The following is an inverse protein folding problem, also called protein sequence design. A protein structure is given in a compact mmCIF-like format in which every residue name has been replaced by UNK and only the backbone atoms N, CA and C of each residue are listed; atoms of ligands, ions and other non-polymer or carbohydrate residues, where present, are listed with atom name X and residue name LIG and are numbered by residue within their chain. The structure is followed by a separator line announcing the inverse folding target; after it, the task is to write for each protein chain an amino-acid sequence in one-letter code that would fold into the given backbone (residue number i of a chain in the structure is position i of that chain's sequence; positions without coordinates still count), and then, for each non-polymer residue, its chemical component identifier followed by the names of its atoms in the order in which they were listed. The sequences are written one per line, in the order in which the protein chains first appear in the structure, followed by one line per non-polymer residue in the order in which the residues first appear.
data_IF_634473864882
#
_entry.id   IF_634473864882
#
_cell.length_a   1.000
_cell.length_b   1.000
_cell.length_c   1.000
_cell.angle_alpha   90.00
_cell.angle_beta   90.00
_cell.angle_gamma   90.00
#
_symmetry.space_group_name_H-M   'P 1'
#
loop_
_entity.id
_entity.type
_entity.pdbx_description
1 polymer ?
#
# COMPACT_ATOMS: atom_id res chain seq x y z
N UNK A 1 -10.16 -24.54 -6.67
CA UNK A 1 -9.42 -23.94 -5.41
C UNK A 1 -9.43 -24.35 -3.65
N UNK A 2 -10.71 -23.97 -3.86
CA UNK A 2 -11.21 -24.18 -2.76
C UNK A 2 -11.03 -22.95 -1.01
N UNK A 3 -10.73 -21.72 -1.90
CA UNK A 3 -10.40 -20.63 -1.36
C UNK A 3 -11.80 -20.32 -0.62
N UNK A 4 -11.60 -20.19 0.61
CA UNK A 4 -12.66 -19.47 1.33
C UNK A 4 -12.72 -17.96 1.50
N UNK A 5 -13.97 -17.11 0.85
CA UNK A 5 -13.52 -15.59 0.17
C UNK A 5 -14.89 -14.97 1.20
N UNK A 6 -14.09 -14.64 2.32
CA UNK A 6 -14.42 -13.92 3.74
C UNK A 6 -14.82 -12.50 3.39
N UNK A 7 -13.37 -11.78 3.06
CA UNK A 7 -12.68 -10.87 2.44
C UNK A 7 -12.50 -10.75 1.28
N UNK A 8 -12.55 -9.21 0.66
CA UNK A 8 -12.04 -9.17 -0.63
C UNK A 8 -11.43 -7.76 -0.76
N UNK A 9 -10.35 -7.60 -1.46
CA UNK A 9 -10.04 -6.26 -1.98
C UNK A 9 -9.96 -5.92 -3.18
N UNK A 10 -10.62 -5.15 -3.78
CA UNK A 10 -10.67 -4.74 -5.44
C UNK A 10 -9.92 -3.86 -5.54
N UNK A 11 -9.09 -4.24 -6.62
CA UNK A 11 -7.65 -3.67 -7.55
C UNK A 11 -7.95 -3.41 -9.25
N UNK A 12 -8.39 -1.80 -9.41
CA UNK A 12 -8.88 -1.16 -10.59
C UNK A 12 -7.27 -1.28 -11.23
N UNK A 13 -6.79 -1.84 -11.93
CA UNK A 13 -5.62 -1.97 -12.83
C UNK A 13 -5.80 -1.02 -14.12
N UNK A 14 -4.25 -0.24 -14.25
CA UNK A 14 -4.47 0.15 -16.15
C UNK A 14 -3.93 1.57 -15.92
N UNK A 15 -4.11 2.44 -14.67
CA UNK A 15 -3.08 3.41 -14.60
C UNK A 15 -4.49 4.91 -14.52
N UNK A 16 -5.45 4.42 -15.45
CA UNK A 16 -6.34 5.98 -16.23
C UNK A 16 -7.43 5.48 -15.78
N UNK A 17 -7.93 4.95 -14.65
CA UNK A 17 -9.26 4.70 -13.81
C UNK A 17 -9.66 6.09 -13.59
N UNK A 18 -9.20 7.13 -12.92
CA UNK A 18 -9.35 8.32 -12.58
C UNK A 18 -9.81 9.21 -13.59
N UNK A 19 -8.89 9.38 -14.59
CA UNK A 19 -9.09 9.89 -15.90
C UNK A 19 -10.53 9.73 -16.99
N UNK A 20 -10.85 8.38 -16.35
CA UNK A 20 -12.35 8.06 -17.28
C UNK A 20 -13.52 9.25 -17.07
N UNK A 21 -14.36 8.89 -18.09
CA UNK A 21 -15.55 10.03 -17.68
C UNK A 21 -16.14 9.41 -15.78
N UNK A 22 -16.58 10.46 -15.12
CA UNK A 22 -17.44 10.41 -14.01
C UNK A 22 -18.46 9.50 -13.55
N UNK A 23 -19.60 9.43 -14.69
CA UNK A 23 -20.57 8.78 -14.79
C UNK A 23 -20.09 6.89 -14.57
N UNK A 24 -19.22 6.93 -15.28
CA UNK A 24 -18.66 5.26 -15.63
C UNK A 24 -17.74 5.21 -14.37
N UNK A 25 -16.98 5.96 -14.38
CA UNK A 25 -16.21 5.46 -12.97
C UNK A 25 -17.17 4.62 -11.82
N UNK A 26 -18.25 6.16 -11.95
CA UNK A 26 -19.48 5.27 -10.60
C UNK A 26 -20.13 3.93 -11.27
N UNK A 27 -20.55 3.60 -12.25
CA UNK A 27 -21.25 2.50 -12.69
C UNK A 27 -20.25 1.24 -13.09
N UNK A 28 -19.10 1.60 -13.03
CA UNK A 28 -17.83 0.48 -12.76
C UNK A 28 -17.74 -0.21 -11.48
N UNK A 29 -18.09 0.80 -10.51
CA UNK A 29 -17.59 0.42 -9.06
C UNK A 29 -18.79 -0.48 -8.60
N UNK A 30 -20.07 0.62 -8.98
CA UNK A 30 -21.20 0.10 -8.93
C UNK A 30 -21.33 -1.52 -8.70
N UNK A 31 -21.30 -1.98 -10.45
CA UNK A 31 -21.49 -3.01 -11.07
C UNK A 31 -20.62 -4.46 -9.90
N UNK A 32 -19.38 -3.52 -9.98
CA UNK A 32 -18.15 -4.59 -8.98
C UNK A 32 -19.10 -4.78 -7.67
N UNK A 33 -19.55 -4.18 -7.50
CA UNK A 33 -20.26 -3.71 -5.80
C UNK A 33 -21.18 -4.68 -5.89
N UNK A 34 -22.43 -5.03 -6.77
CA UNK A 34 -23.47 -5.64 -7.47
C UNK A 34 -23.16 -7.19 -7.20
N UNK A 35 -21.81 -7.04 -7.80
CA UNK A 35 -21.34 -8.83 -7.49
C UNK A 35 -21.28 -9.02 -6.80
N UNK A 36 -20.05 -8.12 -5.86
CA UNK A 36 -19.85 -8.95 -4.27
C UNK A 36 -21.23 -9.25 -3.68
N UNK A 37 -21.69 -8.10 -3.36
CA UNK A 37 -23.24 -8.07 -2.79
C UNK A 37 -24.11 -9.22 -2.69
N UNK A 38 -24.22 -9.52 -4.71
CA UNK A 38 -25.15 -10.41 -5.04
C UNK A 38 -26.30 -10.33 -5.06
N UNK A 39 -26.53 -8.74 -5.51
CA UNK A 39 -27.92 -8.40 -5.83
C UNK A 39 -27.74 -6.44 -6.20
N UNK A 40 -28.85 -6.71 -7.29
CA UNK A 40 -28.59 -5.35 -8.21
C UNK A 40 -29.27 -4.17 -7.28
N UNK A 41 -27.63 -2.82 -7.44
CA UNK A 41 -28.79 -1.90 -6.63
C UNK A 41 -29.35 -0.86 -7.75
N UNK A 42 -29.64 0.67 -7.30
CA UNK A 42 -29.82 1.48 -8.66
C UNK A 42 -29.20 2.73 -8.56
N UNK A 43 -28.53 2.73 -7.67
CA UNK A 43 -26.95 3.68 -7.56
C UNK A 43 -25.77 3.01 -6.84
N UNK A 44 -24.75 4.26 -6.87
CA UNK A 44 -23.15 3.88 -6.22
C UNK A 44 -23.79 3.92 -4.69
N UNK A 45 -24.31 4.93 -4.55
CA UNK A 45 -24.83 4.94 -3.03
C UNK A 45 -25.57 3.99 -2.05
N UNK A 46 -26.48 3.25 -2.89
CA UNK A 46 -26.90 2.01 -2.86
C UNK A 46 -26.35 0.81 -2.09
N UNK A 47 -25.14 0.45 -3.82
CA UNK A 47 -24.30 -0.32 -3.71
C UNK A 47 -23.42 -0.44 -2.68
N UNK A 48 -22.88 0.85 -2.17
CA UNK A 48 -21.80 0.98 -0.85
C UNK A 48 -22.94 0.61 0.34
N UNK A 49 -23.70 1.19 0.57
CA UNK A 49 -24.85 1.04 1.77
C UNK A 49 -24.83 -0.40 1.82
N UNK A 50 -25.71 -1.03 1.09
CA UNK A 50 -25.83 -2.72 0.76
C UNK A 50 -23.98 -3.24 1.20
N UNK A 51 -23.14 -3.11 0.59
CA UNK A 51 -21.97 -3.60 1.01
C UNK A 51 -21.36 -3.31 2.16
N UNK A 52 -22.39 -2.44 2.96
CA UNK A 52 -21.47 -2.17 4.45
C UNK A 52 -22.64 -2.93 5.73
N UNK A 53 -23.49 -3.27 5.04
CA UNK A 53 -24.89 -3.77 6.38
C UNK A 53 -24.50 -5.27 6.17
N UNK A 54 -24.05 -6.27 5.38
CA UNK A 54 -23.98 -7.40 5.38
C UNK A 54 -23.64 -8.54 4.17
N UNK A 55 -22.44 -7.82 3.10
CA UNK A 55 -22.19 -8.11 1.72
C UNK A 55 -21.80 -9.80 1.86
N UNK A 56 -22.19 -10.63 0.72
CA UNK A 56 -21.75 -12.23 0.98
C UNK A 56 -20.21 -12.17 1.12
N UNK A 57 -19.78 -11.14 0.47
CA UNK A 57 -18.52 -10.95 -0.02
C UNK A 57 -17.75 -9.69 0.98
N UNK A 58 -17.06 -9.63 2.17
CA UNK A 58 -16.77 -7.75 2.94
C UNK A 58 -15.54 -7.62 2.15
N UNK A 59 -15.93 -5.94 1.49
CA UNK A 59 -15.10 -5.16 0.59
C UNK A 59 -14.20 -4.64 1.88
N UNK A 60 -12.60 -5.24 2.23
CA UNK A 60 -12.21 -4.73 3.15
C UNK A 60 -10.87 -3.67 2.69
N UNK A 61 -11.37 -3.47 0.84
CA UNK A 61 -10.65 -2.06 0.99
C UNK A 61 -10.87 -1.79 -1.24
N UNK A 62 -10.71 -0.92 -1.38
CA UNK A 62 -10.48 -0.52 -3.04
C UNK A 62 -9.27 0.11 -2.79
N UNK A 63 -8.95 -0.36 -3.97
CA UNK A 63 -7.77 0.48 -4.66
C UNK A 63 -7.58 0.63 -5.89
N UNK A 64 -7.42 2.12 -6.54
CA UNK A 64 -7.14 2.36 -8.04
C UNK A 64 -5.24 2.76 -8.34
N UNK A 65 -4.94 2.33 -9.28
CA UNK A 65 -3.69 2.92 -9.76
C UNK A 65 -3.92 3.56 -10.90
N UNK A 66 -3.55 4.54 -10.79
CA UNK A 66 -3.20 5.95 -11.34
C UNK A 66 -2.37 6.53 -11.79
N UNK A 67 -2.04 7.78 -12.84
CA UNK A 67 -0.60 8.55 -12.54
C UNK A 67 -0.66 9.95 -11.58
N UNK A 68 0.36 10.36 -11.00
CA UNK A 68 0.16 11.32 -10.35
C UNK A 68 -0.42 12.55 -10.35
N UNK A 69 -0.72 12.86 -11.88
CA UNK A 69 -1.41 14.13 -12.67
C UNK A 69 -2.56 13.86 -12.25
N UNK A 70 -3.33 12.60 -11.97
CA UNK A 70 -4.89 12.51 -12.11
C UNK A 70 -5.28 11.63 -10.82
N UNK A 71 -4.16 11.91 -9.56
CA UNK A 71 -4.36 12.00 -8.34
C UNK A 71 -4.29 13.18 -7.32
N UNK A 72 -4.20 14.35 -7.67
CA UNK A 72 -4.69 15.46 -6.95
C UNK A 72 -5.99 15.38 -6.33
N UNK A 73 -6.37 16.62 -5.46
CA UNK A 73 -7.40 17.16 -4.76
C UNK A 73 -8.53 16.72 -5.06
N UNK A 74 -8.71 17.09 -6.17
CA UNK A 74 -9.85 17.17 -7.33
C UNK A 74 -10.68 15.62 -7.27
N UNK A 75 -9.50 14.97 -7.91
CA UNK A 75 -10.03 13.28 -8.49
C UNK A 75 -9.55 12.38 -7.02
N UNK A 76 -8.74 13.14 -6.06
CA UNK A 76 -8.66 12.08 -4.71
C UNK A 76 -9.92 12.35 -3.90
N UNK A 77 -10.58 13.20 -3.84
CA UNK A 77 -12.05 13.51 -3.42
C UNK A 77 -13.03 12.48 -4.29
N UNK A 78 -12.68 12.69 -5.58
CA UNK A 78 -13.79 11.66 -6.15
C UNK A 78 -13.46 10.18 -5.81
N UNK A 79 -12.47 9.87 -5.48
CA UNK A 79 -11.85 8.43 -5.58
C UNK A 79 -12.57 7.99 -3.60
N UNK A 80 -12.44 8.80 -3.23
CA UNK A 80 -13.19 8.92 -1.56
C UNK A 80 -14.65 8.36 -1.99
N UNK A 81 -15.24 8.98 -2.65
CA UNK A 81 -16.91 8.63 -3.29
C UNK A 81 -17.04 7.66 -3.19
N UNK A 82 -16.43 6.68 -4.40
CA UNK A 82 -16.45 5.50 -4.87
C UNK A 82 -16.02 4.73 -3.26
N UNK A 83 -15.07 5.22 -2.82
CA UNK A 83 -14.89 3.92 -1.33
C UNK A 83 -13.42 3.62 -1.58
N UNK A 84 -12.96 4.24 -2.24
CA UNK A 84 -11.03 4.07 -2.89
C UNK A 84 -10.97 3.83 -1.52
N UNK A 85 -9.76 3.12 -0.99
CA UNK A 85 -9.01 3.26 0.52
C UNK A 85 -7.32 3.33 0.41
N UNK A 86 -7.34 2.78 -1.27
CA UNK A 86 -5.86 2.92 -1.46
C UNK A 86 -5.46 3.19 -2.73
N UNK A 87 -4.70 4.42 -3.06
CA UNK A 87 -3.97 4.37 -4.35
C UNK A 87 -2.54 4.69 -5.10
N UNK A 88 -2.22 3.95 -5.93
CA UNK A 88 -1.20 3.52 -6.81
C UNK A 88 -0.42 4.13 -7.44
N UNK A 89 0.42 5.41 -7.37
CA UNK A 89 1.13 6.01 -8.32
C UNK A 89 1.87 5.41 -8.98
N UNK A 90 1.53 6.01 -10.64
CA UNK A 90 2.29 5.34 -11.83
C UNK A 90 3.87 5.90 -11.65
N UNK A 91 4.65 6.26 -10.52
CA UNK A 91 5.51 7.38 -10.43
C UNK A 91 6.85 7.42 -11.53
N UNK A 92 7.26 5.36 -11.41
CA UNK A 92 8.25 5.01 -11.98
C UNK A 92 9.64 5.41 -11.89
N UNK A 93 10.07 6.75 -11.79
CA UNK A 93 11.10 7.16 -11.30
C UNK A 93 11.19 8.93 -10.59
N UNK A 94 11.72 8.88 -10.22
CA UNK A 94 11.70 10.33 -9.31
C UNK A 94 12.67 11.51 -10.09
N UNK A 95 12.72 11.43 -11.91
CA UNK A 95 13.45 12.27 -12.19
C UNK A 95 12.59 12.79 -14.01
N UNK A 96 12.86 13.93 -13.68
CA UNK A 96 11.93 14.56 -15.21
C UNK A 96 12.82 14.55 -16.27
N UNK A 97 14.41 14.62 -16.24
CA UNK A 97 15.01 14.50 -17.22
C UNK A 97 14.81 12.90 -17.85
N UNK A 98 14.27 11.36 -16.92
CA UNK A 98 13.63 10.71 -17.24
C UNK A 98 12.76 10.46 -17.78
N UNK A 99 11.44 11.20 -17.49
CA UNK A 99 9.81 11.22 -18.03
C UNK A 99 10.05 12.27 -19.15
N UNK A 100 10.98 12.83 -19.29
CA UNK A 100 10.86 13.89 -20.67
C UNK A 100 11.52 12.56 -21.77
N UNK A 101 12.51 11.40 -21.34
CA UNK A 101 13.38 10.67 -22.19
C UNK A 101 12.00 9.72 -22.58
N UNK A 102 11.32 9.21 -21.76
CA UNK A 102 10.15 8.58 -22.10
C UNK A 102 8.59 8.77 -22.38
N UNK A 103 8.73 9.79 -22.07
CA UNK A 103 7.65 10.66 -22.82
C UNK A 103 6.11 10.45 -21.58
N UNK A 104 6.80 10.97 -20.43
CA UNK A 104 5.61 10.48 -19.55
C UNK A 104 5.17 11.82 -19.39
N UNK A 105 3.96 11.94 -18.99
CA UNK A 105 2.90 13.32 -19.47
C UNK A 105 2.80 13.95 -17.58
N UNK A 106 3.63 14.13 -16.75
CA UNK A 106 3.82 14.35 -15.49
C UNK A 106 4.84 14.55 -14.62
N UNK A 107 5.18 15.21 -14.18
CA UNK A 107 6.09 15.62 -13.32
C UNK A 107 6.74 15.27 -11.92
N UNK A 108 7.96 15.40 -11.56
CA UNK A 108 8.02 15.01 -9.78
C UNK A 108 7.41 15.65 -9.20
N UNK A 109 7.15 17.08 -9.59
CA UNK A 109 6.03 17.62 -8.45
C UNK A 109 4.62 17.28 -9.14
N UNK A 110 4.50 16.69 -9.65
CA UNK A 110 2.75 16.16 -9.56
C UNK A 110 3.02 14.68 -8.14
N UNK A 111 4.05 14.38 -8.55
CA UNK A 111 4.27 13.14 -7.50
C UNK A 111 4.20 13.55 -5.82
N UNK A 112 4.89 14.19 -5.91
CA UNK A 112 4.88 15.25 -4.43
C UNK A 112 3.49 15.78 -3.94
N UNK A 113 2.77 16.78 -4.56
CA UNK A 113 1.82 17.16 -4.89
C UNK A 113 0.49 15.35 -4.66
N UNK A 114 0.73 14.88 -5.38
CA UNK A 114 -0.74 13.99 -5.06
C UNK A 114 -0.44 13.16 -3.77
N UNK A 115 1.21 13.20 -3.55
CA UNK A 115 1.06 12.30 -2.91
C UNK A 115 0.61 12.90 -1.32
N UNK A 116 1.06 14.27 -1.38
CA UNK A 116 0.32 14.95 -0.21
C UNK A 116 -1.02 15.01 0.22
N UNK A 117 -1.38 15.24 -1.00
CA UNK A 117 -3.19 15.52 -0.80
C UNK A 117 -3.92 14.12 -0.46
N UNK A 118 -3.14 12.93 -0.90
CA UNK A 118 -3.58 11.43 -0.45
C UNK A 118 -3.09 11.23 0.39
N UNK A 119 -2.16 11.64 1.15
CA UNK A 119 -1.89 11.35 2.93
C UNK A 119 -2.94 12.09 3.25
N UNK A 120 -3.09 13.40 3.25
CA UNK A 120 -4.13 14.33 3.89
C UNK A 120 -5.53 13.97 3.86
N UNK A 121 -5.78 13.11 3.22
CA UNK A 121 -7.30 12.55 2.43
C UNK A 121 -7.04 11.35 3.25
N UNK A 122 -6.17 10.94 4.09
CA UNK A 122 -6.09 9.41 4.79
C UNK A 122 -5.72 8.22 4.14
N UNK A 123 -5.89 8.16 2.61
CA UNK A 123 -5.31 7.07 2.00
C UNK A 123 -4.17 6.37 2.06
N UNK A 124 -4.16 5.28 1.69
CA UNK A 124 -2.82 4.25 1.76
C UNK A 124 -2.11 4.75 0.24
N UNK A 125 -0.99 5.06 0.05
CA UNK A 125 0.08 5.33 -0.97
C UNK A 125 0.51 4.62 -1.54
N UNK A 126 0.64 4.29 -2.37
CA UNK A 126 1.19 2.99 -3.14
C UNK A 126 2.48 3.79 -4.67
N UNK A 127 3.65 3.10 -4.52
CA UNK A 127 4.50 3.84 -6.06
C UNK A 127 4.83 2.37 -6.75
N UNK A 128 4.44 2.79 -7.89
CA UNK A 128 4.81 1.71 -8.78
C UNK A 128 6.33 2.42 -9.29
N UNK A 129 7.33 1.74 -9.21
CA UNK A 129 9.21 2.26 -9.71
C UNK A 129 9.52 1.23 -10.63
N UNK A 130 10.37 1.38 -11.20
CA UNK A 130 10.93 0.78 -12.52
C UNK A 130 12.49 1.12 -12.72
N UNK A 131 13.51 0.39 -12.38
CA UNK A 131 15.02 0.24 -12.17
C UNK A 131 15.01 0.35 -13.82
N UNK A 132 16.32 0.88 -14.50
CA UNK A 132 16.96 0.56 -15.26
C UNK A 132 16.02 1.01 -17.17
N UNK A 133 15.28 2.58 -16.82
CA UNK A 133 14.55 3.01 -17.38
C UNK A 133 15.33 3.79 -18.38
N UNK A 134 15.12 4.28 -19.62
CA UNK A 134 16.59 4.45 -20.39
C UNK A 134 16.21 6.23 -20.25
N UNK A 135 17.50 6.48 -20.05
CA UNK A 135 18.59 7.51 -19.42
C UNK A 135 19.00 6.93 -17.53
N UNK A 136 18.40 6.50 -17.07
CA UNK A 136 19.22 5.90 -15.87
C UNK A 136 20.54 5.08 -16.44
N UNK A 137 20.74 4.69 -14.56
CA UNK A 137 21.72 3.70 -14.64
C UNK A 137 21.91 3.22 -12.77
N UNK A 138 22.79 2.10 -12.60
CA UNK A 138 22.88 1.71 -11.37
C UNK A 138 23.09 2.46 -10.23
N UNK A 139 23.61 3.77 -10.76
CA UNK A 139 23.90 4.96 -9.96
C UNK A 139 22.45 5.56 -9.60
N UNK A 140 22.20 5.90 -10.44
CA UNK A 140 20.78 6.74 -10.51
C UNK A 140 20.02 6.04 -9.98
N UNK A 141 19.51 4.97 -10.07
CA UNK A 141 18.43 3.91 -9.42
C UNK A 141 19.00 4.10 -8.20
N UNK A 142 19.83 3.73 -7.55
CA UNK A 142 20.18 3.05 -6.62
C UNK A 142 20.17 4.77 -5.35
N UNK A 143 20.21 5.69 -5.97
CA UNK A 143 20.18 7.27 -5.19
C UNK A 143 18.83 7.60 -4.94
N UNK A 144 18.02 7.68 -6.53
CA UNK A 144 16.35 7.57 -6.78
C UNK A 144 15.49 6.71 -5.28
N UNK A 145 16.33 5.55 -5.09
CA UNK A 145 15.39 4.68 -4.26
C UNK A 145 15.89 5.18 -2.89
N UNK A 146 16.91 6.25 -3.07
CA UNK A 146 17.83 6.43 -1.31
C UNK A 146 16.68 7.54 -0.78
N UNK A 147 16.48 8.72 -1.89
CA UNK A 147 15.94 10.06 -1.99
C UNK A 147 14.54 9.47 -1.90
N UNK A 148 13.92 8.59 -2.19
CA UNK A 148 11.90 7.99 -1.99
C UNK A 148 11.83 8.19 -0.41
N UNK A 149 13.27 7.48 0.31
CA UNK A 149 13.06 7.65 1.80
C UNK A 149 13.60 8.71 3.12
N UNK A 150 14.59 9.32 2.31
CA UNK A 150 15.50 10.31 2.72
C UNK A 150 14.44 11.44 2.68
N UNK A 151 13.52 11.86 1.72
CA UNK A 151 13.45 12.98 1.70
C UNK A 151 11.70 13.01 1.97
N UNK A 152 10.52 13.39 2.99
CA UNK A 152 9.50 13.81 3.27
C UNK A 152 8.63 14.01 2.27
N UNK A 153 9.21 14.60 1.26
CA UNK A 153 8.02 14.36 0.25
C UNK A 153 7.35 13.17 -0.56
N UNK A 154 8.03 11.83 -0.48
CA UNK A 154 7.81 11.06 -1.21
C UNK A 154 7.21 10.18 0.34
N UNK A 155 8.03 9.02 0.37
CA UNK A 155 7.91 8.35 1.84
C UNK A 155 6.97 7.27 1.41
N UNK A 156 6.34 6.77 0.40
CA UNK A 156 5.13 5.79 0.20
C UNK A 156 4.88 4.92 1.77
N UNK A 157 3.79 4.21 1.88
CA UNK A 157 3.53 3.30 2.20
C UNK A 157 3.76 1.91 1.77
N UNK A 158 3.62 1.56 0.67
CA UNK A 158 3.76 0.71 -0.35
C UNK A 158 4.84 0.97 -1.68
N UNK A 159 5.38 -0.29 -1.99
CA UNK A 159 6.28 -0.25 -3.37
C UNK A 159 5.90 -1.25 -4.24
N UNK A 160 5.14 -0.87 -5.24
CA UNK A 160 5.76 -2.10 -6.80
C UNK A 160 7.21 -1.94 -7.54
N UNK A 161 8.20 -2.82 -7.25
CA UNK A 161 9.25 -3.01 -7.87
C UNK A 161 8.97 -3.04 -9.80
N UNK A 162 9.07 -3.08 -10.55
CA UNK A 162 8.61 -3.69 -11.82
C UNK A 162 9.95 -3.09 -12.99
N UNK A 163 11.26 -3.98 -12.95
CA UNK A 163 12.28 -3.57 -13.73
C UNK A 163 11.58 -3.68 -15.35
N UNK A 164 12.65 -2.89 -15.61
CA UNK A 164 12.03 -2.42 -17.39
C UNK A 164 12.63 -3.73 -18.04
N UNK A 165 11.08 -3.41 -18.62
CA UNK A 165 11.64 -4.96 -20.03
C UNK A 165 10.91 -4.54 -21.42
N UNK A 166 11.76 -4.91 -22.41
CA UNK A 166 11.71 -4.56 -23.74
C UNK A 166 10.61 -5.60 -24.51
N UNK A 167 9.80 -4.92 -24.63
CA UNK A 167 8.37 -5.63 -25.03
C UNK A 167 8.41 -5.19 -26.62
N UNK A 168 8.19 -6.18 -28.05
CA UNK A 168 7.84 -5.81 -29.13
C UNK A 168 6.82 -5.05 -29.42
N UNK A 169 7.23 -4.34 -30.20
CA UNK A 169 6.02 -3.71 -30.55
C UNK A 169 5.93 -2.17 -29.68
N UNK A 170 7.13 -1.95 -28.87
CA UNK A 170 7.37 -0.90 -28.10
C UNK A 170 8.08 -0.05 -28.55
N UNK A 171 7.96 1.39 -28.91
CA UNK A 171 9.81 2.15 -28.55
C UNK A 171 10.42 2.28 -28.15
N UNK A 172 10.97 1.44 -26.54
CA UNK A 172 11.76 0.92 -26.43
C UNK A 172 12.28 -0.22 -26.88
N UNK A 173 11.74 -0.76 -27.56
CA UNK A 173 12.49 -2.06 -28.47
C UNK A 173 12.72 -1.37 -29.92
N UNK A 174 12.79 -0.43 -30.09
CA UNK A 174 13.53 0.12 -31.52
C UNK A 174 14.31 0.89 -30.62
N UNK A 175 14.76 1.54 -29.69
CA UNK A 175 15.95 2.30 -29.50
C UNK A 175 16.81 0.85 -29.34
N UNK A 176 16.51 -0.50 -28.38
CA UNK A 176 17.29 -1.46 -28.12
C UNK A 176 17.69 -1.93 -29.23
N UNK A 177 16.78 -2.43 -30.55
CA UNK A 177 17.07 -2.36 -32.34
C UNK A 177 18.43 -1.91 -32.37
N UNK A 178 18.19 -0.68 -32.40
CA UNK A 178 19.50 0.47 -32.69
C UNK A 178 21.02 0.71 -32.09
N UNK A 179 20.70 -0.06 -30.95
CA UNK A 179 21.53 -0.04 -29.78
C UNK A 179 21.73 0.52 -28.79
N UNK A 180 20.59 1.46 -28.87
CA UNK A 180 20.49 3.53 -28.05
C UNK A 180 20.13 2.48 -26.71
N UNK A 181 19.41 1.46 -26.28
CA UNK A 181 18.91 1.14 -24.93
C UNK A 181 20.03 -0.45 -24.40
N UNK A 182 20.45 -0.61 -23.52
CA UNK A 182 20.76 -1.72 -22.97
C UNK A 182 20.26 -1.99 -21.85
N UNK A 183 19.11 -3.26 -21.26
CA UNK A 183 18.76 -3.45 -20.14
C UNK A 183 19.98 -3.83 -19.19
N UNK A 184 20.20 -3.70 -18.09
CA UNK A 184 20.69 -4.10 -16.82
C UNK A 184 20.86 -6.23 -17.18
N UNK A 185 22.13 -6.42 -16.69
CA UNK A 185 22.44 -7.98 -16.54
C UNK A 185 21.26 -8.11 -15.33
N UNK A 186 21.18 -9.90 -15.11
CA UNK A 186 20.53 -10.22 -14.27
C UNK A 186 21.09 -10.05 -12.54
N UNK A 187 22.29 -9.91 -12.70
CA UNK A 187 23.89 -10.21 -11.71
C UNK A 187 23.46 -8.63 -11.06
N UNK A 188 23.33 -7.62 -12.10
CA UNK A 188 23.91 -6.38 -12.27
C UNK A 188 22.27 -5.61 -11.03
N UNK A 189 21.01 -6.42 -11.78
CA UNK A 189 19.70 -6.04 -11.20
C UNK A 189 19.14 -6.47 -9.78
N UNK A 190 20.07 -7.69 -9.84
CA UNK A 190 19.83 -8.04 -8.37
C UNK A 190 20.40 -7.85 -7.11
N UNK A 191 21.69 -7.43 -7.48
CA UNK A 191 22.68 -6.32 -6.61
C UNK A 191 22.06 -5.34 -6.46
N UNK A 192 21.61 -4.57 -7.14
CA UNK A 192 20.80 -3.47 -7.30
C UNK A 192 19.25 -3.75 -6.30
N UNK A 193 18.61 -4.72 -6.50
CA UNK A 193 17.30 -4.77 -5.51
C UNK A 193 17.78 -5.21 -4.49
N UNK A 194 18.81 -5.58 -4.36
CA UNK A 194 19.05 -6.12 -2.51
C UNK A 194 19.83 -5.04 -2.11
N UNK A 195 20.53 -4.10 -3.18
CA UNK A 195 20.38 -3.05 -2.06
C UNK A 195 19.09 -1.68 -1.51
N UNK A 196 17.77 -1.96 -2.74
CA UNK A 196 17.07 -1.90 -2.49
C UNK A 196 16.37 -2.10 -1.18
N UNK A 197 16.34 -3.39 -1.18
CA UNK A 197 15.25 -4.00 0.10
C UNK A 197 15.91 -3.80 1.28
N UNK A 198 17.05 -3.43 1.22
CA UNK A 198 18.68 -3.14 2.60
C UNK A 198 17.54 -1.69 2.70
N UNK A 199 17.56 -1.14 1.89
CA UNK A 199 17.08 0.41 2.01
C UNK A 199 15.76 1.25 2.75
N UNK A 200 14.92 -0.08 2.53
CA UNK A 200 13.52 -0.21 2.45
C UNK A 200 12.95 0.05 3.92
N UNK A 201 12.42 1.07 4.35
CA UNK A 201 11.96 1.40 5.99
C UNK A 201 11.54 -0.03 6.25
N UNK A 202 11.02 -0.13 7.30
CA UNK A 202 9.90 -1.08 8.78
C UNK A 202 8.57 -0.75 8.44
N UNK A 203 8.24 0.34 8.06
CA UNK A 203 6.87 1.01 7.63
C UNK A 203 6.52 0.51 6.36
N UNK A 204 7.26 0.38 5.41
CA UNK A 204 7.04 0.01 4.07
C UNK A 204 6.67 -1.30 3.45
N UNK A 205 5.74 -1.28 2.95
CA UNK A 205 5.12 -3.45 2.35
C UNK A 205 5.84 -3.34 1.08
N UNK A 206 6.40 -3.96 0.57
CA UNK A 206 6.96 -4.08 -1.05
C UNK A 206 5.69 -5.44 -1.11
N UNK A 207 5.24 -4.61 -2.10
CA UNK A 207 4.01 -5.76 -2.58
C UNK A 207 4.43 -6.84 -3.46
N UNK A 208 5.75 -6.36 -4.60
CA UNK A 208 5.75 -7.11 -5.57
C UNK A 208 7.02 -6.77 -6.33
N UNK A 209 7.85 -7.60 -6.82
CA UNK A 209 8.96 -7.18 -7.72
C UNK A 209 8.80 -8.43 -8.91
N UNK A 210 8.60 -7.32 -10.01
CA UNK A 210 8.73 -8.04 -11.60
C UNK A 210 6.77 -8.22 -11.69
N UNK A 211 6.80 -7.73 -12.75
CA UNK A 211 5.08 -7.55 -13.47
C UNK A 211 4.76 -9.11 -13.65
N UNK A 212 3.33 -9.69 -14.10
CA UNK A 212 2.66 -10.48 -14.19
C UNK A 212 2.78 -10.52 -15.97
N UNK A 213 3.98 -10.23 -16.28
CA UNK A 213 4.45 -10.32 -18.06
C UNK A 213 4.79 -11.54 -18.48
N UNK A 214 4.75 -13.02 -18.90
CA UNK A 214 5.40 -13.76 -19.34
C UNK A 214 7.07 -13.36 -19.99
N UNK A 215 7.54 -13.85 -19.02
CA UNK A 215 9.29 -13.09 -19.21
C UNK A 215 9.22 -13.45 -20.84
N UNK A 216 8.60 -15.26 -21.42
CA UNK A 216 9.62 -15.61 -22.89
C UNK A 216 9.23 -14.67 -24.20
N UNK A 217 8.05 -13.61 -23.64
CA UNK A 217 7.35 -12.30 -24.58
C UNK A 217 8.10 -11.17 -24.39
N UNK A 218 9.24 -11.06 -23.89
CA UNK A 218 10.29 -9.72 -23.34
C UNK A 218 11.52 -10.18 -24.80
N UNK A 219 11.58 -9.01 -25.34
CA UNK A 219 12.63 -9.19 -26.48
C UNK A 219 14.09 -8.97 -25.46
N UNK A 220 13.86 -8.70 -24.58
CA UNK A 220 15.43 -7.96 -23.65
C UNK A 220 15.11 -7.31 -22.43
N UNK A 221 15.75 -8.05 -21.12
CA UNK A 221 15.48 -7.58 -19.69
C UNK A 221 15.50 -8.57 -18.59
N UNK A 222 14.96 -8.58 -17.63
CA UNK A 222 15.20 -9.56 -16.86
C UNK A 222 14.77 -11.14 -17.33
N UNK A 223 15.67 -11.98 -17.18
CA UNK A 223 15.37 -13.16 -17.52
C UNK A 223 14.60 -14.35 -16.27
N UNK A 224 14.94 -13.75 -15.09
CA UNK A 224 15.00 -14.42 -13.89
C UNK A 224 13.24 -14.32 -13.50
N UNK A 225 12.26 -15.34 -13.18
CA UNK A 225 11.45 -15.91 -13.09
C UNK A 225 10.69 -15.31 -11.66
N UNK A 226 11.82 -15.84 -11.05
CA UNK A 226 11.57 -15.66 -9.12
C UNK A 226 12.23 -14.28 -8.88
N UNK A 227 12.15 -13.85 -9.19
CA UNK A 227 13.49 -12.62 -8.91
C UNK A 227 13.39 -12.40 -7.59
N UNK A 228 12.37 -11.96 -7.09
CA UNK A 228 11.97 -11.79 -5.75
C UNK A 228 12.70 -12.92 -4.17
N UNK A 229 12.77 -14.21 -4.52
CA UNK A 229 14.00 -15.11 -4.19
C UNK A 229 15.02 -15.23 -4.34
N UNK A 230 15.25 -14.56 -5.46
CA UNK A 230 16.84 -14.37 -6.23
C UNK A 230 17.64 -13.32 -5.58
N UNK A 231 17.19 -12.31 -5.40
CA UNK A 231 17.24 -11.00 -4.46
C UNK A 231 17.30 -11.59 -3.55
N UNK A 232 16.15 -12.24 -2.56
CA UNK A 232 16.13 -12.22 -0.62
C UNK A 232 17.33 -12.95 -0.52
N UNK A 233 17.74 -14.21 -1.41
CA UNK A 233 18.64 -15.23 -1.55
C UNK A 233 20.17 -14.54 -0.90
N UNK A 234 20.53 -13.73 -2.32
CA UNK A 234 21.33 -12.67 -2.34
C UNK A 234 21.71 -11.74 -0.90
N UNK A 235 20.73 -11.42 -0.35
CA UNK A 235 20.73 -10.68 0.27
C UNK A 235 21.47 -11.52 2.28
N UNK A 236 20.72 -13.14 2.20
CA UNK A 236 20.87 -13.78 3.21
C UNK A 236 22.21 -13.77 2.90
N UNK A 237 22.86 -14.53 1.79
CA UNK A 237 24.18 -15.16 1.20
C UNK A 237 25.29 -13.78 1.82
N UNK A 238 24.89 -12.68 2.06
CA UNK A 238 25.64 -11.68 2.72
C UNK A 238 25.11 -11.45 4.29
N UNK A 239 24.67 -12.50 4.97
CA UNK A 239 24.05 -11.90 6.42
C UNK A 239 23.49 -10.75 6.26
N UNK A 240 22.34 -10.39 5.62
CA UNK A 240 21.50 -9.78 5.51
C UNK A 240 20.09 -9.86 5.13
N UNK A 241 18.80 -8.92 5.71
CA UNK A 241 17.45 -9.49 5.56
C UNK A 241 16.80 -8.06 4.79
N UNK A 242 15.79 -8.33 3.80
CA UNK A 242 14.87 -7.08 4.00
C UNK A 242 13.85 -7.10 5.67
N UNK A 243 14.05 -6.17 6.01
CA UNK A 243 12.63 -5.26 7.16
C UNK A 243 11.29 -4.71 6.83
N UNK A 244 11.03 -5.06 5.28
CA UNK A 244 9.78 -4.40 5.00
C UNK A 244 9.01 -4.99 5.60
N UNK A 245 7.40 -4.70 5.35
CA UNK A 245 6.43 -5.38 6.56
C UNK A 245 6.63 -6.90 5.32
N UNK A 246 6.16 -7.34 4.32
CA UNK A 246 5.96 -8.32 3.92
C UNK A 246 6.54 -9.20 4.37
N UNK A 247 8.07 -8.65 4.15
CA UNK A 247 9.43 -9.77 5.20
C UNK A 247 8.99 -10.32 6.42
N UNK A 248 8.36 -9.41 7.15
CA UNK A 248 8.02 -9.96 8.93
C UNK A 248 7.11 -9.81 9.18
N UNK A 249 6.18 -9.63 8.37
CA UNK A 249 4.59 -10.69 8.61
C UNK A 249 4.51 -12.05 9.19
N UNK A 250 3.91 -12.18 9.74
CA UNK A 250 3.94 -13.76 10.74
C UNK A 250 3.27 -14.34 9.66
N UNK A 251 2.72 -14.67 8.75
CA UNK A 251 2.11 -15.54 7.97
C UNK A 251 2.94 -15.69 6.86
N UNK A 252 4.05 -14.87 6.59
CA UNK A 252 5.35 -14.82 5.70
C UNK A 252 6.53 -15.76 6.51
N UNK A 253 6.65 -14.66 7.73
CA UNK A 253 7.63 -15.79 8.40
C UNK A 253 7.68 -17.79 8.75
N UNK A 254 6.31 -17.72 8.80
CA UNK A 254 5.75 -19.06 9.20
C UNK A 254 5.84 -19.92 8.05
N UNK A 255 5.41 -19.74 6.32
CA UNK A 255 5.20 -20.00 5.85
C UNK A 255 6.90 -20.05 5.01
N UNK A 256 7.69 -19.53 5.36
CA UNK A 256 9.19 -19.49 4.23
C UNK A 256 10.28 -19.44 5.40
N UNK A 257 10.07 -19.47 7.03
CA UNK A 257 11.60 -19.48 7.53
C UNK A 257 10.75 -20.76 8.79
N UNK A 258 9.31 -21.21 9.06
CA UNK A 258 8.84 -21.51 10.27
C UNK A 258 9.11 -21.49 11.77
N UNK A 259 9.53 -19.84 11.50
CA UNK A 259 8.94 -19.24 12.37
C UNK A 259 7.60 -18.75 13.10
N UNK A 260 7.50 -19.59 14.31
CA UNK A 260 6.13 -18.63 14.81
C UNK A 260 6.48 -17.37 16.10
N UNK A 261 5.59 -17.09 16.34
CA UNK A 261 5.09 -15.55 17.24
C UNK A 261 5.75 -16.12 18.19
N UNK A 262 7.07 -15.35 19.00
CA UNK A 262 6.84 -15.80 20.35
C UNK A 262 6.28 -14.09 21.33
N UNK A 263 4.66 -14.54 21.94
CA UNK A 263 3.82 -13.72 22.07
C UNK A 263 4.60 -12.80 23.28
N UNK A 264 5.82 -13.68 24.52
CA UNK A 264 6.05 -13.22 25.27
C UNK A 264 6.70 -11.68 25.00
N UNK A 265 7.69 -11.92 24.16
CA UNK A 265 8.49 -11.18 23.46
C UNK A 265 7.70 -9.95 22.01
N UNK A 266 6.62 -10.07 22.51
CA UNK A 266 5.59 -9.22 21.36
C UNK A 266 5.91 -7.95 22.49
N UNK A 267 6.25 -6.96 21.47
CA UNK A 267 6.26 -5.17 22.33
C UNK A 267 5.38 -4.41 21.49
N UNK A 268 4.51 -3.03 21.90
CA UNK A 268 4.31 -2.02 21.39
C UNK A 268 5.56 -1.38 20.76
N UNK A 269 5.65 -1.01 19.21
CA UNK A 269 6.84 -0.38 18.68
C UNK A 269 5.63 0.73 17.93
N UNK A 270 6.61 2.18 18.14
CA UNK A 270 6.44 3.11 17.39
C UNK A 270 7.46 4.07 16.82
N UNK A 271 6.77 3.80 15.42
CA UNK A 271 7.86 4.61 14.03
C UNK A 271 7.30 5.93 13.76
N UNK A 272 8.12 7.27 14.68
CA UNK A 272 7.62 8.24 13.80
C UNK A 272 8.18 8.62 13.00
N UNK A 273 8.04 9.69 11.83
CA UNK A 273 8.32 10.24 10.83
C UNK A 273 7.39 11.21 9.86
N UNK A 274 8.31 12.61 9.36
CA UNK A 274 7.38 13.66 8.88
C UNK A 274 7.50 12.48 7.24
N UNK A 275 6.24 13.04 6.46
CA UNK A 275 5.85 13.00 5.43
C UNK A 275 4.83 13.73 5.02
N UNK A 276 5.36 14.43 3.19
CA UNK A 276 4.49 15.34 3.09
C UNK A 276 4.02 16.52 3.58
N UNK A 277 4.93 17.14 4.71
CA UNK A 277 4.26 18.24 5.82
C UNK A 277 3.58 17.98 6.80
N UNK A 278 3.11 16.62 7.01
CA UNK A 278 2.72 15.88 8.19
C UNK A 278 3.17 14.83 8.79
N UNK A 279 3.11 14.22 9.68
CA UNK A 279 3.71 13.70 10.72
C UNK A 279 3.07 12.25 10.75
N UNK A 280 3.55 11.40 10.31
CA UNK A 280 3.24 9.64 10.50
C UNK A 280 3.61 9.02 11.68
N UNK A 281 2.93 8.25 12.31
CA UNK A 281 3.34 7.14 13.22
C UNK A 281 3.05 6.11 12.96
N UNK A 282 3.89 4.73 12.78
CA UNK A 282 3.65 3.41 12.34
C UNK A 282 3.68 3.04 13.44
N UNK A 283 2.76 2.71 14.45
CA UNK A 283 2.45 1.97 15.55
C UNK A 283 2.28 0.57 15.68
N UNK A 284 2.87 -0.22 15.69
CA UNK A 284 3.03 -1.87 15.49
C UNK A 284 3.00 -2.83 16.59
N UNK A 285 2.47 -3.97 16.70
CA UNK A 285 2.94 -4.73 17.77
C UNK A 285 3.59 -6.06 16.78
N UNK A 286 5.38 -5.90 17.41
CA UNK A 286 6.94 -6.98 16.88
C UNK A 286 7.06 -7.89 17.56
N UNK A 287 7.15 -9.26 17.61
CA UNK A 287 8.09 -9.68 18.34
C UNK A 287 9.09 -9.83 17.95
N UNK A 288 10.36 -8.80 18.86
CA UNK A 288 11.40 -8.21 18.58
C UNK A 288 12.59 -9.30 18.57
N UNK A 289 12.20 -10.55 18.76
CA UNK A 289 13.74 -11.52 18.98
C UNK A 289 13.44 -12.20 17.54
N UNK A 290 12.08 -12.47 17.08
CA UNK A 290 12.38 -13.38 15.79
C UNK A 290 12.03 -12.29 14.83
N UNK A 291 11.80 -10.77 14.86
CA UNK A 291 11.52 -9.73 13.73
C UNK A 291 10.12 -10.13 13.13
N UNK A 292 9.02 -10.24 13.88
CA UNK A 292 7.96 -10.73 13.55
C UNK A 292 6.83 -9.78 13.64
N UNK A 293 6.43 -9.73 12.72
CA UNK A 293 5.08 -8.25 12.59
C UNK A 293 3.73 -8.69 13.11
N UNK A 294 3.37 -8.28 13.89
CA UNK A 294 1.87 -9.33 14.17
C UNK A 294 1.12 -8.66 13.78
N UNK A 295 0.83 -7.07 13.77
CA UNK A 295 0.09 -6.05 13.12
C UNK A 295 0.11 -4.76 13.56
N UNK A 296 0.07 -3.57 12.69
CA UNK A 296 0.15 -2.59 12.80
C UNK A 296 -1.28 -1.49 12.42
N UNK A 297 -1.19 -0.29 13.05
CA UNK A 297 -1.91 0.79 12.64
C UNK A 297 -0.76 2.05 12.19
N UNK A 298 -1.60 3.07 11.30
CA UNK A 298 -1.05 4.22 10.39
C UNK A 298 -1.80 5.28 11.06
N UNK A 299 -0.94 6.38 11.79
CA UNK A 299 -1.56 6.86 12.18
C UNK A 299 -1.14 8.35 11.94
N UNK A 300 -1.91 9.50 11.17
CA UNK A 300 -1.25 10.84 10.77
C UNK A 300 -1.97 12.18 11.31
N UNK A 301 -1.01 12.95 11.35
CA UNK A 301 -0.92 14.23 11.74
C UNK A 301 -1.33 15.01 10.47
N UNK A 302 -2.35 15.53 9.55
CA UNK A 302 -2.23 15.71 8.42
C UNK A 302 -1.76 17.33 8.41
N UNK A 303 -1.26 17.63 7.23
CA UNK A 303 -0.43 18.64 6.62
C UNK A 303 -1.54 19.66 6.46
N UNK A 304 -3.01 19.59 5.69
CA UNK A 304 -3.41 20.25 5.50
C UNK A 304 -5.17 19.58 5.38
N UNK A 305 -5.43 20.81 6.13
CA UNK A 305 -7.31 20.09 5.90
C UNK A 305 -7.84 20.22 4.55
N UNK A 306 -8.26 19.08 3.84
CA UNK A 306 -8.83 19.32 2.56
C UNK A 306 -10.37 18.84 2.48
N UNK A 307 -10.85 18.38 3.80
CA UNK A 307 -12.11 18.02 3.94
C UNK A 307 -12.73 18.71 5.43
N UNK A 308 -13.95 19.11 5.32
CA UNK A 308 -14.81 19.38 6.18
C UNK A 308 -14.60 18.35 7.47
N UNK A 309 -14.96 16.95 7.12
CA UNK A 309 -14.50 15.90 8.00
C UNK A 309 -13.40 15.70 8.73
N UNK A 310 -12.22 16.46 8.51
CA UNK A 310 -11.38 16.13 8.69
C UNK A 310 -10.67 17.69 9.92
N UNK A 311 -11.22 18.38 10.01
CA UNK A 311 -11.11 19.31 11.16
C UNK A 311 -10.46 18.93 12.45
N UNK A 312 -9.64 19.27 12.66
CA UNK A 312 -9.13 18.93 14.27
C UNK A 312 -8.60 17.27 14.41
N UNK A 313 -8.77 16.46 13.65
CA UNK A 313 -8.80 15.17 13.26
C UNK A 313 -7.07 15.09 13.41
N UNK A 314 -6.87 13.57 13.70
CA UNK A 314 -6.09 12.50 13.91
C UNK A 314 -6.81 11.81 12.55
N UNK A 315 -5.77 10.85 11.83
CA UNK A 315 -5.99 10.06 10.53
C UNK A 315 -5.84 8.62 10.60
N UNK A 316 -6.32 7.96 10.90
CA UNK A 316 -5.55 6.40 10.47
C UNK A 316 -6.15 6.19 9.47
N UNK A 317 -5.36 5.72 8.93
CA UNK A 317 -4.84 5.65 7.29
C UNK A 317 -4.78 3.57 6.86
N UNK A 318 -4.22 3.04 7.99
CA UNK A 318 -4.78 2.07 7.51
C UNK A 318 -4.50 1.38 9.35
N UNK A 319 -5.41 0.32 9.17
CA UNK A 319 -5.21 -1.11 10.04
C UNK A 319 -5.13 -2.47 9.91
N UNK A 320 -4.16 -2.77 10.30
CA UNK A 320 -4.14 -4.41 9.73
C UNK A 320 -3.53 -5.38 10.75
N UNK A 321 -4.35 -6.33 11.13
CA UNK A 321 -3.92 -7.26 11.66
C UNK A 321 -3.70 -8.39 11.16
N UNK A 322 -2.26 -9.40 10.94
CA UNK A 322 -2.02 -10.58 10.58
C UNK A 322 -3.06 -11.63 11.19
N UNK A 323 -3.71 -12.79 10.36
CA UNK A 323 -4.68 -13.61 11.17
C UNK A 323 -4.29 -14.87 10.57
N UNK A 324 -4.77 -15.71 11.53
CA UNK A 324 -4.67 -17.31 11.68
C UNK A 324 -3.07 -17.71 11.17
N UNK A 325 -2.48 -18.17 12.24
CA UNK A 325 -1.39 -18.14 12.72
C UNK A 325 -0.98 -20.18 12.22
N UNK A 326 -1.85 -21.06 12.33
CA UNK A 326 -1.93 -22.60 12.32
C UNK A 326 -2.32 -23.13 11.17
N UNK A 327 -2.18 -24.16 10.31
CA UNK A 327 -2.56 -24.90 9.97
C UNK A 327 -4.24 -25.47 10.14
N UNK A 328 -4.76 -25.86 9.45
CA UNK A 328 -6.31 -26.75 9.47
C UNK A 328 -5.62 -27.97 10.23
N UNK A 329 -5.88 -28.04 11.39
CA UNK A 329 -6.00 -29.60 12.09
C UNK A 329 -5.57 -29.49 14.01
N UNK A 330 -4.87 -28.07 14.36
CA UNK A 330 -4.08 -28.60 15.38
C UNK A 330 -4.78 -27.37 16.76
N UNK A 331 -4.80 -28.14 18.18
CA UNK A 331 -5.35 -27.84 18.99
C UNK A 331 -5.55 -26.02 19.77
N UNK A 332 -4.79 -25.77 18.90
CA UNK A 332 -4.32 -24.42 19.63
C UNK A 332 -5.33 -22.71 18.74
N UNK A 333 -6.33 -23.55 18.40
CA UNK A 333 -7.43 -22.15 17.24
C UNK A 333 -7.89 -21.10 17.69
N UNK A 334 -8.76 -21.39 19.24
CA UNK A 334 -9.44 -20.57 19.79
C UNK A 334 -8.18 -19.63 20.77
N UNK A 335 -7.45 -19.97 21.52
CA UNK A 335 -6.68 -18.72 21.95
C UNK A 335 -5.84 -18.20 21.12
N UNK A 336 -5.44 -18.39 19.71
CA UNK A 336 -4.97 -17.51 19.02
C UNK A 336 -5.93 -16.58 18.39
N UNK A 337 -6.98 -16.80 18.05
CA UNK A 337 -8.12 -15.98 17.55
C UNK A 337 -8.24 -14.90 18.37
N UNK A 338 -8.56 -15.07 19.76
CA UNK A 338 -9.13 -14.20 20.79
C UNK A 338 -8.05 -13.39 21.21
N UNK A 339 -6.41 -14.11 21.19
CA UNK A 339 -5.35 -13.00 21.35
C UNK A 339 -5.44 -11.90 19.86
N UNK A 340 -5.64 -12.22 18.12
CA UNK A 340 -5.49 -11.82 17.26
C UNK A 340 -6.72 -10.76 17.36
N UNK A 341 -7.60 -11.33 17.71
CA UNK A 341 -9.14 -10.05 18.07
C UNK A 341 -8.46 -8.73 18.93
N UNK A 342 -7.25 -8.97 19.68
CA UNK A 342 -7.10 -8.27 21.29
C UNK A 342 -5.86 -7.23 20.38
N UNK A 343 -5.35 -7.42 19.77
CA UNK A 343 -4.38 -6.77 19.10
C UNK A 343 -5.25 -5.36 17.98
N UNK A 344 -5.98 -5.68 17.33
CA UNK A 344 -6.53 -4.42 16.46
C UNK A 344 -7.83 -3.72 16.97
N UNK A 345 -8.06 -3.68 18.07
CA UNK A 345 -8.70 -2.99 19.76
C UNK A 345 -7.40 -2.07 20.36
N UNK A 346 -6.36 -2.67 20.67
CA UNK A 346 -5.40 -2.59 21.22
C UNK A 346 -4.67 -1.77 20.61
N UNK A 347 -4.26 -1.57 19.29
CA UNK A 347 -3.30 -1.08 18.14
C UNK A 347 -4.46 0.53 17.84
N UNK A 348 -5.70 0.36 18.36
CA UNK A 348 -6.87 1.53 17.71
C UNK A 348 -6.96 2.23 18.80
N UNK A 349 -6.89 1.46 20.50
CA UNK A 349 -6.72 2.67 21.56
C UNK A 349 -5.66 3.02 21.72
N UNK A 350 -4.12 2.42 21.20
CA UNK A 350 -2.92 3.66 21.08
C UNK A 350 -3.28 4.22 20.61
N UNK A 351 -3.39 4.29 19.37
CA UNK A 351 -3.78 5.49 18.60
C UNK A 351 -4.87 6.13 18.52
N UNK A 352 -6.29 6.45 19.00
CA UNK A 352 -6.50 7.20 20.26
C UNK A 352 -6.02 8.10 21.12
N UNK A 353 -5.38 7.07 21.91
CA UNK A 353 -4.63 8.28 23.50
C UNK A 353 -3.63 8.58 22.64
N UNK A 354 -2.83 8.22 21.63
CA UNK A 354 -1.60 9.17 21.05
C UNK A 354 -2.34 10.83 20.37
N UNK A 355 -3.44 9.94 19.40
CA UNK A 355 -4.28 11.26 18.86
C UNK A 355 -4.46 12.47 19.74
N UNK A 356 -4.90 12.02 21.08
CA UNK A 356 -5.74 12.40 21.87
C UNK A 356 -4.70 14.09 22.62
N UNK A 357 -3.44 12.79 23.05
CA UNK A 357 -2.32 13.33 24.05
C UNK A 357 -1.42 13.81 23.58
N UNK A 358 -0.81 13.65 22.51
CA UNK A 358 0.31 13.75 21.94
C UNK A 358 0.58 14.72 20.37
N UNK A 359 -1.09 14.73 19.72
CA UNK A 359 -1.41 15.45 18.56
C UNK A 359 -2.48 15.91 19.05
N UNK A 360 -3.11 16.45 20.46
CA UNK A 360 -3.91 17.19 20.06
C UNK A 360 -5.36 17.18 19.25
N UNK A 361 -5.19 16.21 19.17
CA UNK A 361 -6.30 16.25 17.94
C UNK A 361 -7.90 15.93 18.97
N UNK A 362 -8.90 16.24 18.45
CA UNK A 362 -10.13 16.89 18.98
C UNK A 362 -11.35 15.25 18.53
N UNK A 363 -10.91 14.83 17.31
CA UNK A 363 -11.27 13.56 16.85
C UNK A 363 -10.44 12.60 16.92
N UNK A 364 -10.99 11.29 16.10
CA UNK A 364 -9.97 10.62 14.83
C UNK A 364 -10.94 10.24 13.90
N UNK A 365 -10.47 9.90 12.67
CA UNK A 365 -10.99 9.82 11.63
C UNK A 365 -10.37 8.55 11.02
N UNK A 366 -10.92 7.78 10.24
CA UNK A 366 -10.73 6.16 9.72
C UNK A 366 -10.68 6.36 8.55
N UNK A 367 -9.91 6.42 7.26
CA UNK A 367 -10.20 5.61 6.30
C UNK A 367 -10.86 4.22 6.26
N UNK A 368 -11.83 3.58 6.15
CA UNK A 368 -12.65 1.88 6.05
C UNK A 368 -13.54 1.27 5.17
N UNK A 369 -12.37 0.33 4.50
CA UNK A 369 -13.16 -0.25 3.50
C UNK A 369 -14.89 -0.79 3.76
N UNK A 370 -16.15 -0.75 3.06
CA UNK A 370 -17.26 -0.49 3.27
C UNK A 370 -17.85 -1.69 4.00
N UNK A 371 -17.06 -2.76 3.57
CA UNK A 371 -17.38 -4.10 4.34
C UNK A 371 -16.65 -4.11 5.77
N UNK A 372 -15.86 -3.13 6.00
CA UNK A 372 -15.29 -3.41 7.39
C UNK A 372 -15.66 -2.39 8.50
N UNK A 373 -16.47 -1.43 8.17
CA UNK A 373 -17.06 -0.10 8.99
C UNK A 373 -17.79 -0.50 10.39
N UNK A 374 -18.53 -1.55 10.06
CA UNK A 374 -19.06 -2.38 11.35
C UNK A 374 -18.02 -3.06 12.77
N UNK A 375 -16.63 -3.13 12.23
CA UNK A 375 -15.73 -3.57 12.88
C UNK A 375 -15.34 -2.18 14.08
N UNK A 376 -15.43 -0.51 13.58
CA UNK A 376 -15.70 0.14 14.29
C UNK A 376 -16.84 1.00 15.04
N UNK A 377 -17.87 0.95 14.25
CA UNK A 377 -19.43 1.06 14.90
C UNK A 377 -19.41 0.35 16.40
N UNK A 378 -18.94 -0.83 16.80
CA UNK A 378 -18.60 -1.44 17.47
C UNK A 378 -17.70 -1.44 18.89
N UNK A 379 -16.74 0.33 18.13
CA UNK A 379 -16.17 0.66 19.03
C UNK A 379 -16.32 1.99 19.64
N UNK A 380 -17.67 2.64 18.97
CA UNK A 380 -17.76 3.94 19.44
C UNK A 380 -17.88 5.28 18.44
N UNK A 381 -17.19 4.34 17.10
CA UNK A 381 -16.96 5.15 15.98
C UNK A 381 -18.61 5.24 15.41
N UNK A 382 -19.40 6.59 14.23
CA UNK A 382 -20.14 6.68 13.89
C UNK A 382 -19.47 6.84 12.43
N UNK A 383 -20.55 7.01 11.10
CA UNK A 383 -20.37 7.14 9.48
C UNK A 383 -19.81 9.02 10.01
N UNK A 384 -18.97 9.18 9.39
CA UNK A 384 -18.34 10.87 8.76
C UNK A 384 -18.35 10.60 7.18
N UNK A 385 -19.20 11.13 6.66
CA UNK A 385 -18.87 10.93 5.17
C UNK A 385 -18.46 10.06 4.50
N UNK A 386 -17.62 9.66 3.62
CA UNK A 386 -16.78 8.49 3.20
C UNK A 386 -16.19 7.96 4.45
N UNK A 387 -15.94 8.31 5.73
CA UNK A 387 -14.85 7.75 6.98
C UNK A 387 -16.03 7.32 7.56
N UNK A 388 -15.19 6.81 8.48
CA UNK A 388 -15.88 6.87 10.26
C UNK A 388 -15.13 7.41 10.88
N UNK A 389 -16.02 7.93 12.22
CA UNK A 389 -14.54 9.20 13.09
C UNK A 389 -15.68 8.86 14.17
N UNK A 390 -14.69 8.96 15.65
CA UNK A 390 -14.87 9.11 17.10
C UNK A 390 -14.55 10.79 17.52
N UNK A 391 -15.67 11.16 18.63
CA UNK A 391 -14.19 12.10 19.19
C UNK A 391 -14.20 11.37 20.40
N UNK A 392 -12.78 12.02 20.59
CA UNK A 392 -11.93 11.85 21.50
C UNK A 392 -12.48 13.00 22.97
N UNK A 393 -12.45 11.88 24.01
CA UNK A 393 -12.50 12.35 25.27
C UNK A 393 -11.18 12.99 25.99
N UNK A 394 -11.11 13.93 26.44
CA UNK A 394 -10.12 14.62 27.02
C UNK A 394 -9.87 14.20 28.42
#
# INVERSE_FOLDING_TARGET
MGHQVDKVELIFIAGTFSALPWGYQKWFIKRCLDALNGEESSSLEEALTIAEQGPRHRVSGITVETRPDWAKAPQAQRLLELGVTRVELGVQAIDDEIYRIINRGHTVEDVIEATRDLKDLAFKVGYHLMPNLPGSDLAKDLEMYRKIWDDPDFRPDMIKIYPTLVLPGTKLHELWKKGLYKPYTDEELIELLSKWLEYTPPYVRIQRIQREIPLRIAAAGNKVANLREAVEKHLMERGRRCRCIRCREAGHRWLRDRVLVDFDQVKLIVRKYEASGGLEYFISYEDVSNDILVGFIRLRKPSRILRKELEGAALVRELHVYGRMIPVGERGQEMDALQHRSFGSKLLNEAERMAAEELDAKKIVVISGVGVRKYYYSRGYVRDGPYVSKRLSR
#
